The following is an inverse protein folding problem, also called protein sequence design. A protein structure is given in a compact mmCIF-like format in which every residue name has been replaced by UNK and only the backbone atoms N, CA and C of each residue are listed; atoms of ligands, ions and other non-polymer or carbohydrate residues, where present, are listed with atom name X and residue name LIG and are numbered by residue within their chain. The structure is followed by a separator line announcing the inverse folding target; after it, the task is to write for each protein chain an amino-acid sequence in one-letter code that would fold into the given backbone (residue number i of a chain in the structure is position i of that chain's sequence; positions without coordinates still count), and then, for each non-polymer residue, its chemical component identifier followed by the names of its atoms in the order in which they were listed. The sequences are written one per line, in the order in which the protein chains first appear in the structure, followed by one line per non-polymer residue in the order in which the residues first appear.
data_IF_407716863601
#
_entry.id   IF_407716863601
#
_cell.length_a   1.000
_cell.length_b   1.000
_cell.length_c   1.000
_cell.angle_alpha   90.00
_cell.angle_beta   90.00
_cell.angle_gamma   90.00
#
_symmetry.space_group_name_H-M   'P 1'
#
loop_
_entity.id
_entity.type
_entity.pdbx_description
1 polymer ?
#
# COMPACT_ATOMS: atom_id res chain seq x y z
N UNK A 1 19.90 -6.39 -17.71
CA UNK A 1 18.32 -6.97 -16.65
C UNK A 1 17.37 -5.73 -17.72
N UNK A 2 16.85 -6.17 -18.68
CA UNK A 2 16.00 -5.28 -19.36
C UNK A 2 14.41 -4.89 -18.64
N UNK A 3 14.26 -4.05 -18.24
CA UNK A 3 13.25 -4.11 -17.42
C UNK A 3 12.06 -3.59 -18.54
N UNK A 4 11.02 -4.81 -18.59
CA UNK A 4 10.24 -4.73 -20.17
C UNK A 4 9.30 -3.28 -20.16
N UNK A 5 9.30 -2.35 -20.85
CA UNK A 5 8.50 -1.39 -20.98
C UNK A 5 7.59 -1.24 -20.46
N UNK A 6 5.68 -2.35 -20.21
CA UNK A 6 5.03 -2.50 -20.04
C UNK A 6 5.40 -2.33 -18.02
N UNK A 7 6.64 -2.45 -17.40
CA UNK A 7 6.53 -2.33 -16.37
C UNK A 7 6.55 -0.70 -15.81
N UNK A 8 7.51 -0.41 -16.47
CA UNK A 8 7.35 1.21 -16.30
C UNK A 8 6.44 1.97 -16.43
N UNK A 9 5.31 1.77 -17.58
CA UNK A 9 3.91 1.77 -17.49
C UNK A 9 2.84 1.26 -16.60
N UNK A 10 3.19 0.45 -16.07
CA UNK A 10 2.13 -0.77 -14.63
C UNK A 10 2.67 0.28 -13.72
N UNK A 11 4.14 1.22 -12.97
CA UNK A 11 3.93 1.98 -12.28
C UNK A 11 3.22 3.25 -12.47
N UNK A 12 3.58 3.91 -13.32
CA UNK A 12 2.43 4.81 -13.35
C UNK A 12 0.92 5.00 -13.26
N UNK A 13 0.23 3.86 -13.27
CA UNK A 13 -0.73 3.22 -13.28
C UNK A 13 -1.15 3.20 -12.13
N UNK A 14 -0.62 2.35 -11.54
CA UNK A 14 -0.59 2.16 -10.12
C UNK A 14 -0.23 3.33 -8.84
N UNK A 15 0.77 4.23 -9.16
CA UNK A 15 0.34 5.29 -8.50
C UNK A 15 -0.87 6.60 -8.91
N UNK A 16 -1.41 6.50 -10.10
CA UNK A 16 -2.46 7.39 -10.12
C UNK A 16 -3.90 6.46 -9.62
N UNK A 17 -4.23 5.35 -9.63
CA UNK A 17 -4.73 4.45 -8.52
C UNK A 17 -4.64 4.80 -6.93
N UNK A 18 -3.32 4.66 -6.57
CA UNK A 18 -3.20 5.03 -5.04
C UNK A 18 -3.45 6.30 -5.12
N UNK A 19 -3.38 7.81 -5.29
CA UNK A 19 -3.71 9.31 -5.59
C UNK A 19 -4.99 8.95 -5.49
N UNK A 20 -5.72 7.89 -6.23
CA UNK A 20 -7.71 8.18 -6.34
C UNK A 20 -7.59 7.39 -5.09
N UNK A 21 -7.32 6.68 -4.31
CA UNK A 21 -7.49 5.87 -3.31
C UNK A 21 -7.24 7.14 -2.24
N UNK A 22 -6.46 7.72 -1.77
CA UNK A 22 -6.43 8.79 -1.21
C UNK A 22 -7.62 9.83 -0.94
N UNK A 23 -7.69 10.30 -2.42
CA UNK A 23 -8.37 11.47 -2.86
C UNK A 23 -10.11 10.85 -2.17
N UNK A 24 -10.45 9.19 -2.33
CA UNK A 24 -11.83 9.08 -1.75
C UNK A 24 -11.78 8.37 -0.26
N UNK A 25 -9.97 8.72 0.48
CA UNK A 25 -10.19 8.63 2.08
C UNK A 25 -9.99 7.14 2.14
N UNK A 26 -9.39 6.77 1.09
CA UNK A 26 -9.32 4.98 1.99
C UNK A 26 -8.54 4.82 2.26
N UNK A 27 -8.14 3.95 3.77
CA UNK A 27 -7.02 3.55 4.33
C UNK A 27 -6.29 2.27 3.54
N UNK A 28 -5.37 1.80 4.10
CA UNK A 28 -4.84 0.32 3.28
C UNK A 28 -6.11 -0.64 4.02
N UNK A 29 -6.91 -0.52 5.24
CA UNK A 29 -8.19 -1.85 5.33
C UNK A 29 -8.74 -1.58 4.33
N UNK A 30 -9.45 -0.45 4.24
CA UNK A 30 -10.38 0.38 3.74
C UNK A 30 -10.06 -0.21 2.02
N UNK A 31 -9.14 -0.11 1.60
CA UNK A 31 -8.64 -0.75 0.07
C UNK A 31 -9.18 -2.04 0.01
N UNK A 32 -8.34 -2.72 0.74
CA UNK A 32 -8.76 -4.12 0.88
C UNK A 32 -10.14 -4.62 1.07
N UNK A 33 -11.12 -3.85 1.40
CA UNK A 33 -12.19 -4.22 1.87
C UNK A 33 -13.24 -3.95 0.95
N UNK A 34 -13.04 -2.90 0.23
CA UNK A 34 -14.27 -2.10 -0.46
C UNK A 34 -13.45 -2.00 -2.23
N UNK A 35 -11.84 -2.21 -2.82
CA UNK A 35 -11.63 -2.92 -3.87
C UNK A 35 -10.82 -4.51 -3.84
N UNK A 36 -10.52 -4.91 -2.90
CA UNK A 36 -10.23 -6.04 -3.61
C UNK A 36 -11.52 -7.23 -2.87
N UNK A 37 -13.05 -6.70 -2.25
CA UNK A 37 -13.35 -7.65 -1.41
C UNK A 37 -12.62 -8.65 -0.38
N UNK A 38 -11.83 -8.28 0.45
CA UNK A 38 -11.39 -9.26 1.35
C UNK A 38 -11.84 -8.82 2.37
N UNK A 39 -12.18 -9.70 3.59
CA UNK A 39 -13.03 -9.32 4.39
C UNK A 39 -11.53 -9.29 5.88
N UNK A 40 -10.16 -9.36 5.20
CA UNK A 40 -9.00 -9.18 6.18
C UNK A 40 -8.09 -8.89 5.66
N UNK A 41 -7.25 -8.62 6.23
CA UNK A 41 -5.29 -8.58 5.71
C UNK A 41 -5.03 -10.31 5.57
N UNK A 42 -5.62 -10.95 6.72
CA UNK A 42 -5.32 -12.32 6.44
C UNK A 42 -5.92 -13.40 5.50
N UNK A 43 -7.21 -13.05 4.93
CA UNK A 43 -8.03 -13.28 3.84
C UNK A 43 -7.69 -12.76 2.86
N UNK A 44 -6.74 -11.94 1.86
CA UNK A 44 -5.79 -11.27 0.98
C UNK A 44 -4.98 -12.29 1.03
N UNK A 45 -4.71 -12.45 -0.86
CA UNK A 45 -3.92 -13.16 -1.14
C UNK A 45 -1.97 -11.98 -1.15
N UNK A 46 -1.25 -13.07 -1.63
CA UNK A 46 0.07 -12.45 -1.86
C UNK A 46 0.03 -11.11 -2.37
N UNK A 47 -0.51 -11.04 -3.82
CA UNK A 47 -0.49 -10.18 -4.59
C UNK A 47 -1.68 -9.25 -3.79
N UNK A 48 -2.47 -8.73 -3.68
CA UNK A 48 -2.99 -7.90 -2.78
C UNK A 48 -2.29 -7.40 -1.18
N UNK A 49 -1.71 -8.23 -0.34
CA UNK A 49 -0.70 -8.04 0.09
C UNK A 49 0.41 -6.70 0.13
N UNK A 50 1.13 -7.80 -1.42
CA UNK A 50 2.18 -6.44 -1.81
C UNK A 50 1.49 -5.60 -1.93
N UNK A 51 0.25 -4.87 -3.02
CA UNK A 51 -0.42 -4.11 -2.91
C UNK A 51 -0.28 -3.13 -1.82
N UNK A 52 -0.71 -3.65 -0.88
CA UNK A 52 -1.08 -2.82 0.25
C UNK A 52 0.14 -2.24 1.16
N UNK A 53 1.50 -3.22 0.79
CA UNK A 53 1.86 -2.46 1.48
C UNK A 53 3.05 -1.49 0.68
N UNK A 54 3.14 -1.79 -0.99
CA UNK A 54 3.31 -0.36 -1.46
C UNK A 54 2.58 0.91 -1.59
N UNK A 55 1.06 0.83 -0.78
CA UNK A 55 -0.06 2.21 -0.74
C UNK A 55 0.28 2.48 0.70
N UNK A 56 0.43 1.82 1.81
CA UNK A 56 0.52 2.21 2.98
C UNK A 56 1.50 3.64 2.92
N UNK A 57 2.86 4.08 2.85
CA UNK A 57 4.10 4.85 3.06
C UNK A 57 3.21 5.86 2.54
N UNK A 58 2.64 5.27 1.03
CA UNK A 58 1.90 6.60 0.22
C UNK A 58 0.99 7.43 0.87
N UNK A 59 -0.09 6.79 1.59
CA UNK A 59 -0.78 7.16 2.83
C UNK A 59 -0.90 7.89 3.91
N UNK A 60 0.08 7.19 4.26
CA UNK A 60 0.59 7.58 5.90
C UNK A 60 1.57 9.41 5.67
N UNK A 61 2.61 8.90 4.69
CA UNK A 61 2.88 10.78 4.14
C UNK A 61 1.49 11.57 3.05
N UNK A 62 0.59 11.25 2.86
CA UNK A 62 0.11 12.01 2.69
C UNK A 62 -1.29 12.68 3.51
N UNK A 63 -1.05 11.86 4.73
CA UNK A 63 -1.84 12.28 5.78
C UNK A 63 -1.26 12.66 7.36
N UNK A 64 -0.20 12.93 6.41
CA UNK A 64 1.10 13.77 7.57
C UNK A 64 1.23 12.98 9.12
N UNK A 65 0.97 11.97 8.38
CA UNK A 65 1.56 10.66 9.79
C UNK A 65 3.02 10.12 9.52
N UNK A 66 3.77 11.36 10.39
CA UNK A 66 5.10 11.48 10.47
C UNK A 66 5.25 9.80 10.35
N UNK A 67 6.04 8.98 9.79
CA UNK A 67 6.61 7.41 10.05
C UNK A 67 7.80 8.15 10.85
N UNK A 68 7.35 8.35 12.61
CA UNK A 68 7.90 7.95 13.95
C UNK A 68 8.77 6.97 13.60
N UNK A 69 10.15 7.19 13.73
CA UNK A 69 11.34 5.88 13.90
C UNK A 69 10.69 5.12 14.75
N UNK A 70 10.11 4.53 14.66
CA UNK A 70 9.81 2.99 14.88
C UNK A 70 10.33 2.03 14.84
N UNK A 71 11.84 2.25 14.87
CA UNK A 71 12.91 0.80 14.64
C UNK A 71 12.29 -0.02 15.98
N UNK A 72 11.83 -0.77 15.44
CA UNK A 72 11.54 -1.77 16.60
C UNK A 72 12.65 -1.86 17.28
N UNK A 73 13.18 -1.50 18.03
CA UNK A 73 14.45 -1.72 19.15
C UNK A 73 13.98 -3.72 19.92
N UNK A 74 14.55 -4.57 19.32
CA UNK A 74 13.89 -5.88 19.59
C UNK A 74 14.54 -6.04 21.24
N UNK A 75 13.05 -6.08 22.08
CA UNK A 75 13.39 -6.29 23.51
C UNK A 75 13.98 -7.24 24.09
N UNK A 76 15.09 -7.24 24.34
CA UNK A 76 16.24 -8.35 24.13
C UNK A 76 15.52 -8.93 25.56
N UNK A 77 15.05 -10.01 25.64
CA UNK A 77 14.90 -10.72 27.12
C UNK A 77 16.49 -11.64 27.59
#
# INVERSE_FOLDING_TARGET
MDIPQTAVGAYKYQRALFKRWITKGYDPMSVLIKVFNKRSVAAAGAQEKSIIAAYKPIYEKANGIDMVDNAVVPRRL
#
